data_IF_801806055976
#
_entry.id   IF_801806055976
#
_cell.length_a   1.000
_cell.length_b   1.000
_cell.length_c   1.000
_cell.angle_alpha   90.00
_cell.angle_beta   90.00
_cell.angle_gamma   90.00
#
_symmetry.space_group_name_H-M   'P 1'
#
loop_
_entity.id
_entity.type
_entity.pdbx_description
1 polymer ?
#
# COMPACT_ATOMS: atom_id res chain seq x y z
N UNK A 1 22.13 -5.31 -9.01
CA UNK A 1 21.89 -5.59 -8.99
C UNK A 1 21.65 -6.14 -8.54
N UNK A 2 21.32 -6.14 -8.35
CA UNK A 2 20.53 -6.39 -8.28
C UNK A 2 19.64 -6.76 -8.92
N UNK A 3 19.08 -6.88 -9.11
CA UNK A 3 18.18 -7.25 -10.00
C UNK A 3 16.99 -7.80 -9.56
N UNK A 4 16.99 -8.52 -8.66
CA UNK A 4 15.90 -9.04 -8.05
C UNK A 4 15.30 -8.16 -6.79
N UNK A 5 15.93 -7.19 -6.63
CA UNK A 5 15.16 -6.12 -5.55
C UNK A 5 14.47 -4.89 -6.75
N UNK A 6 15.22 -5.02 -8.14
CA UNK A 6 13.94 -4.37 -9.15
C UNK A 6 13.14 -4.72 -9.35
N UNK A 7 13.23 -6.34 -9.31
CA UNK A 7 12.15 -6.88 -9.57
C UNK A 7 10.53 -6.94 -8.97
N UNK A 8 11.24 -6.62 -7.55
CA UNK A 8 10.27 -6.75 -6.99
C UNK A 8 9.55 -5.15 -6.67
N UNK A 9 10.15 -4.15 -7.04
CA UNK A 9 9.52 -3.14 -7.03
C UNK A 9 8.68 -2.84 -8.41
N UNK A 10 9.46 -3.88 -9.29
CA UNK A 10 8.46 -3.90 -10.38
C UNK A 10 7.18 -4.37 -10.54
N UNK A 11 6.97 -5.33 -9.55
CA UNK A 11 5.61 -6.11 -9.53
C UNK A 11 4.61 -5.49 -8.28
N UNK A 12 5.11 -4.11 -7.64
CA UNK A 12 4.37 -3.56 -6.73
C UNK A 12 2.97 -3.18 -7.53
N UNK A 13 2.04 -2.89 -7.15
CA UNK A 13 0.08 -2.91 -7.92
C UNK A 13 0.04 -1.31 -7.02
N UNK A 14 -0.87 -1.19 -7.17
CA UNK A 14 -1.50 0.15 -6.49
C UNK A 14 -2.60 -0.29 -5.75
N UNK A 15 -2.51 0.15 -4.58
CA UNK A 15 -3.94 -0.79 -3.78
C UNK A 15 -4.67 0.81 -2.96
N UNK A 16 -6.26 1.23 -3.21
CA UNK A 16 -6.48 1.77 -2.84
C UNK A 16 -7.28 2.02 -1.29
N UNK A 17 -6.69 2.56 -0.42
CA UNK A 17 -6.89 2.66 1.01
C UNK A 17 -8.44 3.59 1.06
N UNK A 18 -9.22 3.05 1.83
CA UNK A 18 -10.17 3.92 2.21
C UNK A 18 -10.19 4.03 3.01
N UNK A 19 -10.24 5.05 4.04
CA UNK A 19 -9.85 5.49 5.26
C UNK A 19 -10.91 6.60 5.88
N UNK A 20 -10.56 6.97 7.10
CA UNK A 20 -11.93 8.24 7.27
C UNK A 20 -11.66 9.63 7.23
N UNK A 21 -10.37 9.79 6.42
CA UNK A 21 -9.79 10.86 5.96
C UNK A 21 -10.54 10.98 4.45
N UNK A 22 -10.82 9.92 3.49
CA UNK A 22 -10.64 9.90 2.54
C UNK A 22 -10.11 8.51 1.74
N UNK A 23 -9.22 8.72 0.81
CA UNK A 23 -8.44 7.80 -0.60
C UNK A 23 -7.19 8.22 -0.50
N UNK A 24 -6.13 6.75 0.18
CA UNK A 24 -5.57 7.53 -0.37
C UNK A 24 -4.85 5.80 -1.14
N UNK A 25 -3.83 6.28 -2.56
CA UNK A 25 -3.33 4.72 -2.47
C UNK A 25 -1.48 4.60 -2.57
N UNK A 26 -1.38 3.48 -2.47
CA UNK A 26 -0.32 2.63 -2.02
C UNK A 26 0.06 1.80 -2.35
N UNK A 27 1.44 1.87 -3.46
CA UNK A 27 2.21 0.84 -4.08
C UNK A 27 2.75 -0.21 -2.81
N UNK A 28 2.39 -1.53 -3.31
CA UNK A 28 2.90 -2.64 -2.77
C UNK A 28 2.94 -3.82 -3.47
N UNK A 29 3.19 -5.00 -3.29
CA UNK A 29 2.75 -5.72 -3.82
C UNK A 29 1.90 -7.21 -3.34
N UNK A 30 1.51 -6.86 -2.05
CA UNK A 30 0.55 -7.81 -1.37
C UNK A 30 -0.03 -6.63 -0.35
N UNK A 31 -1.70 -6.83 -0.41
CA UNK A 31 -2.14 -5.85 0.41
C UNK A 31 -2.02 -5.65 2.00
N UNK A 32 -1.33 -6.89 2.67
CA UNK A 32 -0.85 -6.85 3.82
C UNK A 32 0.26 -5.83 4.04
N UNK A 33 1.05 -5.78 2.93
CA UNK A 33 1.86 -4.83 2.49
C UNK A 33 1.59 -2.83 2.71
N UNK A 34 0.77 -3.23 1.74
CA UNK A 34 0.16 -2.04 1.47
C UNK A 34 -0.41 -1.46 3.14
N UNK A 35 -1.28 -2.28 3.41
CA UNK A 35 -1.75 -2.15 4.62
C UNK A 35 -0.46 -1.68 6.10
N UNK A 36 0.68 -2.23 6.15
CA UNK A 36 1.46 -1.72 6.73
C UNK A 36 2.39 -0.69 6.60
N UNK A 37 2.37 -0.33 5.08
CA UNK A 37 3.03 1.03 4.67
C UNK A 37 1.96 2.40 4.88
N UNK A 38 0.87 1.99 4.84
CA UNK A 38 0.01 2.86 5.28
C UNK A 38 -0.49 3.65 6.35
N UNK A 39 0.06 2.16 7.44
CA UNK A 39 -0.17 2.61 9.17
C UNK A 39 0.71 3.12 9.47
N UNK A 40 2.36 2.83 8.97
CA UNK A 40 3.25 3.63 9.52
C UNK A 40 3.39 5.18 9.18
N UNK A 41 2.64 5.13 7.72
CA UNK A 41 2.30 6.55 7.68
C UNK A 41 1.44 8.02 8.28
N UNK A 42 0.59 7.05 8.49
CA UNK A 42 -0.84 7.19 8.96
C UNK A 42 -1.55 6.73 10.00
N UNK A 43 -0.56 6.37 11.13
CA UNK A 43 -1.09 5.69 12.29
C UNK A 43 -2.26 6.68 12.65
N UNK A 44 -2.58 7.36 12.89
CA UNK A 44 -3.73 8.00 13.38
C UNK A 44 -5.30 7.53 12.40
N UNK A 45 -4.74 7.07 11.27
CA UNK A 45 -6.02 7.11 10.21
C UNK A 45 -6.53 5.33 10.56
N UNK A 46 -7.78 5.76 10.26
CA UNK A 46 -8.69 4.84 9.98
C UNK A 46 -8.76 4.17 9.24
N UNK A 47 -8.94 2.92 9.06
CA UNK A 47 -8.69 2.05 7.37
C UNK A 47 -9.92 1.47 7.50
N UNK A 48 -10.98 1.36 6.75
CA UNK A 48 -12.28 1.65 6.25
C UNK A 48 -12.24 0.13 5.71
N UNK A 49 -11.01 0.10 3.99
CA UNK A 49 -11.30 -1.01 3.33
C UNK A 49 -10.08 -0.19 2.77
N UNK A 50 -9.94 -1.77 2.25
CA UNK A 50 -8.72 -1.48 0.74
C UNK A 50 -8.45 -2.69 -0.14
N UNK A 51 -8.39 -2.06 -1.38
CA UNK A 51 -8.81 -2.96 -2.43
C UNK A 51 -7.50 -2.52 -3.91
N UNK A 52 -7.53 -3.35 -4.66
CA UNK A 52 -6.81 -3.43 -5.65
C UNK A 52 -7.41 -2.50 -6.53
N UNK A 53 -6.27 -1.74 -6.93
CA UNK A 53 -6.80 -0.69 -8.29
C UNK A 53 -6.87 -1.10 -9.49
#
# INVERSE_FOLDING_TARGET
MYDGFTSSEGNAVAWRVDHNRGTTIVRATTESIALARFMAKYPNYQVKDIKRV
#
